data_IF_112073239789
#
_entry.id   IF_112073239789
#
_cell.length_a   1.000
_cell.length_b   1.000
_cell.length_c   1.000
_cell.angle_alpha   90.00
_cell.angle_beta   90.00
_cell.angle_gamma   90.00
#
_symmetry.space_group_name_H-M   'P 1'
#
loop_
_entity.id
_entity.type
_entity.pdbx_description
1 polymer ?
#
# COMPACT_ATOMS: atom_id res chain seq x y z
N UNK A 1 -3.42 -3.80 -13.67
CA UNK A 1 -3.38 -2.31 -14.47
C UNK A 1 -2.76 -1.61 -14.51
N UNK A 2 -1.84 -1.29 -13.35
CA UNK A 2 -0.89 -0.31 -12.74
C UNK A 2 1.21 -0.72 -12.82
N UNK A 3 1.51 0.14 -12.19
CA UNK A 3 2.81 0.17 -12.01
C UNK A 3 3.84 -0.81 -13.05
N UNK A 4 2.89 -0.27 -14.66
CA UNK A 4 3.37 -0.48 -16.21
C UNK A 4 5.42 -0.02 -16.42
N UNK A 5 5.79 0.60 -15.51
CA UNK A 5 7.33 1.17 -15.79
C UNK A 5 8.39 0.06 -14.94
N UNK A 6 7.48 -0.93 -14.01
CA UNK A 6 8.51 -1.75 -13.61
C UNK A 6 8.14 -3.40 -13.53
N UNK A 7 9.19 -3.35 -14.38
CA UNK A 7 9.43 -5.36 -15.25
C UNK A 7 9.95 -5.87 -13.80
N UNK A 8 9.62 -6.94 -13.96
CA UNK A 8 9.98 -8.37 -13.25
C UNK A 8 10.26 -9.19 -14.08
N UNK A 9 11.79 -9.28 -13.83
CA UNK A 9 12.42 -10.34 -15.00
C UNK A 9 13.72 -10.84 -14.22
N UNK A 10 14.27 -11.97 -15.10
CA UNK A 10 15.15 -12.68 -14.50
C UNK A 10 16.47 -11.71 -14.50
N UNK A 11 17.14 -11.58 -14.10
CA UNK A 11 19.12 -10.91 -14.30
C UNK A 11 19.86 -11.82 -14.40
N UNK A 12 20.33 -11.93 -16.22
CA UNK A 12 21.11 -12.82 -16.24
C UNK A 12 22.62 -12.06 -16.66
N UNK A 13 23.71 -12.46 -16.45
CA UNK A 13 24.79 -12.27 -15.98
C UNK A 13 25.94 -13.17 -16.51
N UNK A 14 26.48 -12.41 -17.93
CA UNK A 14 27.23 -13.25 -18.91
C UNK A 14 28.57 -12.93 -18.93
N UNK A 15 29.94 -13.10 -18.35
CA UNK A 15 31.03 -12.98 -18.57
C UNK A 15 31.42 -11.15 -17.87
N UNK A 16 30.49 -10.96 -17.04
CA UNK A 16 30.03 -9.52 -16.31
C UNK A 16 31.44 -9.27 -15.70
N UNK A 17 32.43 -8.34 -15.86
CA UNK A 17 33.88 -8.39 -15.05
C UNK A 17 33.14 -6.60 -14.55
N UNK A 18 33.09 -6.73 -13.46
CA UNK A 18 32.84 -5.71 -12.18
C UNK A 18 34.15 -5.42 -11.02
N UNK A 19 35.14 -4.20 -11.47
CA UNK A 19 36.00 -4.15 -10.50
C UNK A 19 35.62 -4.24 -9.23
N UNK A 20 36.79 -4.94 -8.81
CA UNK A 20 36.40 -4.87 -6.88
C UNK A 20 36.38 -4.28 -6.18
N UNK A 21 36.51 -3.27 -6.46
CA UNK A 21 36.34 -1.92 -5.80
C UNK A 21 34.70 -2.10 -5.44
N UNK A 22 33.88 -2.27 -6.06
CA UNK A 22 32.16 -2.25 -6.11
C UNK A 22 31.93 -2.98 -5.24
N UNK A 23 32.57 -3.69 -4.64
CA UNK A 23 31.91 -5.03 -3.26
C UNK A 23 31.17 -4.64 -2.68
N UNK A 24 29.89 -4.29 -2.57
CA UNK A 24 29.24 -4.20 -1.07
C UNK A 24 29.29 -5.13 -0.03
N UNK A 25 29.99 -4.87 0.99
CA UNK A 25 30.73 -5.50 2.21
C UNK A 25 31.65 -6.45 2.21
N UNK A 26 31.38 -7.75 1.81
CA UNK A 26 32.62 -8.66 2.04
C UNK A 26 31.99 -9.85 1.31
N UNK A 27 33.08 -10.86 0.72
CA UNK A 27 32.81 -12.00 0.24
C UNK A 27 31.60 -12.82 1.31
N UNK A 28 30.65 -13.53 0.57
CA UNK A 28 29.74 -14.68 1.39
C UNK A 28 28.77 -13.79 2.08
N UNK A 29 28.82 -12.26 2.24
CA UNK A 29 28.12 -11.64 3.23
C UNK A 29 26.50 -11.44 2.03
N UNK A 30 26.48 -11.86 0.54
CA UNK A 30 25.22 -11.40 -0.34
C UNK A 30 24.11 -11.61 0.45
N UNK A 31 23.80 -12.38 0.80
CA UNK A 31 22.16 -12.91 1.49
C UNK A 31 21.79 -12.38 2.83
N UNK A 32 22.91 -11.70 3.77
CA UNK A 32 22.74 -11.35 4.97
C UNK A 32 21.88 -10.10 4.63
N UNK A 33 22.76 -9.33 3.38
CA UNK A 33 22.60 -7.56 3.12
C UNK A 33 21.22 -8.07 2.28
N UNK A 34 21.22 -8.73 1.78
CA UNK A 34 19.63 -9.04 1.16
C UNK A 34 18.51 -9.12 1.81
N UNK A 35 18.83 -9.73 2.79
CA UNK A 35 18.04 -10.03 3.70
C UNK A 35 17.56 -8.75 4.79
N UNK A 36 18.60 -8.14 5.20
CA UNK A 36 18.48 -6.42 5.77
C UNK A 36 17.76 -5.64 4.74
N UNK A 37 18.02 -5.43 3.35
CA UNK A 37 17.34 -4.62 2.61
C UNK A 37 15.61 -5.40 2.47
N UNK A 38 15.68 -6.35 2.61
CA UNK A 38 13.86 -6.79 2.43
C UNK A 38 13.67 -6.45 3.64
N UNK A 39 13.38 -6.27 4.91
CA UNK A 39 13.09 -6.19 6.04
C UNK A 39 12.84 -4.57 6.03
N UNK A 40 13.85 -3.57 5.06
CA UNK A 40 13.62 -1.99 5.15
C UNK A 40 12.96 -1.64 4.22
N UNK A 41 12.82 -2.53 2.79
CA UNK A 41 11.46 -2.87 1.89
C UNK A 41 10.50 -2.83 2.47
N UNK A 42 9.88 -4.12 3.48
CA UNK A 42 8.95 -4.09 3.49
C UNK A 42 8.02 -3.32 4.18
N UNK A 43 9.09 -2.33 5.59
CA UNK A 43 8.71 -1.23 5.84
C UNK A 43 7.79 -0.37 4.98
N UNK A 44 9.03 0.10 3.99
CA UNK A 44 8.65 1.03 3.13
C UNK A 44 7.04 0.31 2.28
N UNK A 45 7.06 -0.39 1.56
CA UNK A 45 5.90 -1.20 1.40
C UNK A 45 4.66 -1.02 2.06
N UNK A 46 4.35 -0.70 2.72
CA UNK A 46 3.47 -0.77 4.04
C UNK A 46 2.87 0.96 3.84
N UNK A 47 4.13 1.87 3.75
CA UNK A 47 3.53 2.99 3.64
C UNK A 47 3.43 3.35 2.36
N UNK A 48 3.55 2.89 0.99
CA UNK A 48 2.85 2.71 -0.50
C UNK A 48 1.11 2.16 -0.14
N UNK A 49 1.17 1.35 0.97
CA UNK A 49 -0.19 0.74 0.73
C UNK A 49 -1.16 1.59 1.60
N UNK A 50 -0.67 2.01 2.44
CA UNK A 50 -1.33 3.25 3.45
C UNK A 50 -1.90 4.04 2.63
N UNK A 51 -0.70 4.73 1.83
CA UNK A 51 -0.96 5.56 1.08
C UNK A 51 -2.19 5.73 -0.26
N UNK A 52 -2.43 4.63 -0.46
CA UNK A 52 -3.29 4.03 -1.64
C UNK A 52 -4.37 3.92 -0.94
N UNK A 53 -5.14 3.22 0.67
CA UNK A 53 -6.16 2.97 1.15
C UNK A 53 -6.35 4.45 1.25
N UNK A 54 -5.31 5.36 2.33
CA UNK A 54 -5.33 7.03 2.14
C UNK A 54 -6.58 7.49 0.96
N UNK A 55 -5.76 7.74 -0.19
CA UNK A 55 -6.48 8.00 -1.55
C UNK A 55 -7.70 7.41 -1.48
N UNK A 56 -8.02 6.06 -1.59
CA UNK A 56 -9.56 5.47 -1.68
C UNK A 56 -10.17 6.27 -0.73
N UNK A 57 -10.38 6.46 0.04
CA UNK A 57 -11.29 7.13 1.29
C UNK A 57 -11.42 8.17 0.89
N UNK A 58 -10.28 9.10 0.76
CA UNK A 58 -10.32 10.64 0.30
C UNK A 58 -11.67 10.84 -0.58
N UNK A 59 -11.36 9.62 -2.03
CA UNK A 59 -12.08 9.60 -3.25
C UNK A 59 -13.56 9.69 -2.92
N UNK A 60 -13.74 8.57 -1.77
CA UNK A 60 -14.85 7.84 -1.51
C UNK A 60 -15.80 9.22 -0.84
N UNK A 61 -15.17 9.74 0.21
CA UNK A 61 -15.52 10.62 1.13
C UNK A 61 -15.97 11.87 0.57
N UNK A 62 -15.34 12.04 -0.97
CA UNK A 62 -15.60 13.27 -1.79
C UNK A 62 -17.03 12.72 -2.33
N UNK A 63 -16.89 11.50 -3.51
CA UNK A 63 -17.72 11.64 -4.06
C UNK A 63 -19.27 11.29 -3.11
N UNK A 64 -19.54 10.62 -2.02
CA UNK A 64 -20.87 9.82 -1.24
C UNK A 64 -20.80 11.28 -0.92
N UNK A 65 -20.49 12.91 -0.54
CA UNK A 65 -20.72 13.95 -0.13
C UNK A 65 -21.72 14.52 -1.26
N UNK A 66 -21.15 14.48 -2.20
CA UNK A 66 -21.52 14.91 -3.85
C UNK A 66 -22.48 14.61 -4.28
N UNK A 67 -23.03 12.84 -4.46
CA UNK A 67 -23.89 11.82 -5.02
C UNK A 67 -25.01 12.23 -4.33
N UNK A 68 -26.36 12.65 -4.90
CA UNK A 68 -27.54 12.16 -4.40
C UNK A 68 -28.40 11.18 -5.04
N UNK A 69 -28.73 10.52 -3.94
CA UNK A 69 -30.03 9.56 -4.60
C UNK A 69 -30.96 9.80 -3.32
N UNK A 70 -32.24 9.16 -4.44
CA UNK A 70 -33.58 9.30 -3.03
C UNK A 70 -33.53 10.42 -2.17
N UNK A 71 -33.14 11.33 -3.07
CA UNK A 71 -33.44 13.09 -2.66
C UNK A 71 -32.56 13.49 -1.44
N UNK A 72 -31.37 12.66 -1.04
CA UNK A 72 -30.45 13.12 -0.19
C UNK A 72 -29.14 12.79 -0.44
N UNK A 73 -28.03 13.51 -0.28
CA UNK A 73 -26.63 12.87 0.13
C UNK A 73 -26.38 11.10 0.35
N UNK A 74 -25.98 10.64 -0.24
CA UNK A 74 -25.31 9.22 -0.22
C UNK A 74 -24.72 9.07 1.42
N UNK A 75 -24.11 9.65 1.25
CA UNK A 75 -23.28 9.52 3.04
C UNK A 75 -24.35 9.94 4.31
N UNK A 76 -25.61 10.43 3.73
CA UNK A 76 -26.59 10.47 4.73
C UNK A 76 -26.90 8.75 5.83
N UNK A 77 -27.04 8.17 4.56
CA UNK A 77 -27.02 6.84 4.60
C UNK A 77 -26.19 5.73 5.72
N UNK A 78 -26.86 5.45 7.16
CA UNK A 78 -25.87 4.60 7.87
C UNK A 78 -24.88 3.66 7.49
N UNK A 79 -25.35 2.71 6.70
CA UNK A 79 -24.72 1.76 6.06
C UNK A 79 -23.23 2.63 5.13
N UNK A 80 -23.75 3.50 4.04
CA UNK A 80 -22.23 4.13 4.10
C UNK A 80 -21.61 4.45 4.94
N UNK A 81 -21.86 5.74 6.17
CA UNK A 81 -21.46 5.85 7.15
C UNK A 81 -20.78 4.99 7.84
N UNK A 82 -20.97 3.58 8.31
CA UNK A 82 -20.32 2.57 8.97
C UNK A 82 -19.30 2.26 7.55
N UNK A 83 -19.52 1.98 6.52
CA UNK A 83 -18.15 1.23 5.60
C UNK A 83 -17.26 1.99 5.74
N UNK A 84 -17.67 3.89 5.23
CA UNK A 84 -16.47 4.83 5.65
C UNK A 84 -15.39 4.90 6.90
N UNK A 85 -16.38 4.66 8.29
CA UNK A 85 -15.45 4.69 9.08
C UNK A 85 -14.84 3.62 9.47
N UNK A 86 -15.34 2.30 8.76
CA UNK A 86 -14.39 1.14 9.01
C UNK A 86 -13.32 1.16 8.07
N UNK A 87 -13.60 1.69 7.04
CA UNK A 87 -11.77 2.18 6.18
C UNK A 87 -11.28 2.48 7.14
N UNK A 88 -11.28 4.26 7.48
CA UNK A 88 -10.81 4.75 8.27
C UNK A 88 -9.82 4.03 9.26
N UNK A 89 -10.40 3.64 10.50
CA UNK A 89 -10.28 3.16 11.20
C UNK A 89 -9.18 1.91 10.85
N UNK A 90 -9.18 1.18 9.83
CA UNK A 90 -8.71 -0.04 9.64
C UNK A 90 -6.87 0.86 8.86
N UNK A 91 -7.14 1.54 7.65
CA UNK A 91 -6.26 2.59 7.42
C UNK A 91 -5.12 2.82 8.81
N UNK A 92 -6.26 3.30 9.90
CA UNK A 92 -5.37 4.29 11.01
C UNK A 92 -4.32 3.53 11.68
N UNK A 93 -5.01 1.81 11.60
CA UNK A 93 -4.32 1.06 12.56
C UNK A 93 -2.92 -0.04 11.66
N UNK A 94 -3.15 0.24 10.16
CA UNK A 94 -2.10 -0.11 9.25
C UNK A 94 -1.18 0.90 9.30
N UNK A 95 -1.86 2.21 9.31
CA UNK A 95 -0.71 3.37 9.72
C UNK A 95 0.09 3.22 10.91
N UNK A 96 -0.51 3.18 11.66
CA UNK A 96 0.17 3.27 13.28
C UNK A 96 1.39 1.88 13.45
N UNK A 97 1.00 0.53 12.64
CA UNK A 97 1.63 -0.84 12.93
C UNK A 97 2.84 -0.26 11.65
N UNK A 98 2.69 0.58 10.60
CA UNK A 98 3.93 0.95 9.65
C UNK A 98 4.88 2.22 9.98
N UNK A 99 4.28 3.04 10.88
CA UNK A 99 4.92 4.37 12.02
C UNK A 99 5.80 3.20 13.05
N UNK A 100 4.87 2.44 13.67
CA UNK A 100 6.16 1.43 14.81
C UNK A 100 7.50 1.09 13.94
N UNK A 101 7.14 0.09 12.70
CA UNK A 101 8.29 -0.35 12.04
C UNK A 101 9.25 0.63 11.85
N UNK A 102 9.03 1.67 11.26
CA UNK A 102 9.91 2.76 10.84
C UNK A 102 10.31 3.47 11.71
N UNK A 103 9.79 3.64 13.02
CA UNK A 103 10.39 4.34 14.25
C UNK A 103 11.46 3.27 15.02
N UNK A 104 11.11 1.91 15.31
CA UNK A 104 12.31 0.87 15.49
C UNK A 104 13.54 0.64 14.94
N UNK A 105 12.92 1.31 13.31
CA UNK A 105 14.58 1.25 12.32
C UNK A 105 15.30 2.44 12.60
N UNK A 106 15.17 3.54 12.84
CA UNK A 106 15.27 4.89 13.02
C UNK A 106 15.80 4.85 14.16
N UNK A 107 15.48 4.34 15.54
CA UNK A 107 16.02 3.88 17.00
C UNK A 107 17.11 2.70 16.64
N UNK A 108 17.48 2.13 15.03
CA UNK A 108 18.64 0.80 15.42
C UNK A 108 18.18 -0.16 15.95
N UNK A 109 16.83 -0.39 16.25
CA UNK A 109 16.53 -1.09 17.36
C UNK A 109 15.99 -2.35 16.45
N UNK A 110 16.13 -3.61 16.61
CA UNK A 110 15.46 -4.94 15.70
C UNK A 110 13.85 -4.61 15.45
N UNK A 111 13.48 -4.60 14.12
CA UNK A 111 12.03 -4.08 13.36
C UNK A 111 11.81 -5.16 12.34
N UNK A 112 12.26 -6.23 12.06
CA UNK A 112 12.46 -7.43 10.87
C UNK A 112 10.77 -7.92 11.02
N UNK A 113 10.57 -8.25 12.36
CA UNK A 113 8.84 -8.91 12.98
C UNK A 113 8.31 -7.31 12.27
N UNK A 114 8.05 -6.63 12.97
CA UNK A 114 7.27 -5.16 12.49
C UNK A 114 7.04 -4.95 11.63
N UNK A 115 8.16 -5.36 10.60
CA UNK A 115 8.05 -5.05 9.53
C UNK A 115 7.43 -5.80 8.39
N UNK A 116 7.70 -7.08 8.74
CA UNK A 116 6.34 -8.61 8.10
C UNK A 116 4.92 -8.20 8.44
N UNK A 117 4.62 -7.60 9.47
CA UNK A 117 3.85 -7.23 10.11
C UNK A 117 2.83 -6.06 9.42
N UNK A 118 3.72 -4.96 9.49
CA UNK A 118 2.95 -3.58 8.51
C UNK A 118 2.81 -4.09 7.52
N UNK A 119 3.69 -4.41 6.37
CA UNK A 119 3.97 -4.91 5.00
C UNK A 119 2.14 -5.61 4.84
N UNK A 120 2.13 -6.73 5.60
CA UNK A 120 1.09 -7.81 5.28
C UNK A 120 0.02 -7.03 5.71
N UNK A 121 0.03 -6.64 6.73
CA UNK A 121 -1.51 -5.90 7.39
C UNK A 121 -1.92 -4.75 6.06
N UNK A 122 -0.93 -3.61 6.24
CA UNK A 122 -1.13 -2.77 5.42
C UNK A 122 -1.46 -2.69 4.03
N UNK A 123 -1.27 -3.92 3.37
CA UNK A 123 -1.61 -4.47 1.92
C UNK A 123 -2.83 -5.04 1.86
N UNK A 124 -2.88 -5.51 2.72
CA UNK A 124 -3.99 -6.54 2.97
C UNK A 124 -5.45 -5.29 3.06
N UNK A 125 -5.37 -4.43 3.90
CA UNK A 125 -6.33 -3.26 4.23
C UNK A 125 -6.17 -2.51 2.89
N UNK A 126 -5.30 -2.17 2.13
CA UNK A 126 -5.39 -1.62 0.89
C UNK A 126 -6.15 -1.68 -0.31
N UNK A 127 -6.18 -3.22 -0.32
CA UNK A 127 -7.18 -4.04 -1.04
C UNK A 127 -8.36 -3.55 -0.84
N UNK A 128 -8.88 -4.40 0.41
CA UNK A 128 -10.22 -4.07 0.98
C UNK A 128 -10.32 -2.47 1.39
N UNK A 129 -9.93 -1.61 1.61
CA UNK A 129 -10.58 -0.50 1.36
C UNK A 129 -10.90 0.24 -0.23
N UNK A 130 -9.54 -0.25 -1.64
CA UNK A 130 -9.90 0.16 -2.65
C UNK A 130 -11.28 -0.31 -3.03
N UNK A 131 -11.36 -1.82 -2.79
CA UNK A 131 -12.98 -2.63 -2.95
C UNK A 131 -14.00 -2.01 -2.55
N UNK A 132 -13.96 -1.52 -1.43
CA UNK A 132 -14.77 -1.01 -0.65
C UNK A 132 -15.20 0.64 -1.12
N UNK A 133 -13.99 1.28 -1.55
CA UNK A 133 -14.30 2.55 -2.10
C UNK A 133 -14.78 2.40 -3.76
N UNK A 134 -14.60 1.60 -4.59
CA UNK A 134 -15.61 0.67 -5.98
C UNK A 134 -16.62 1.07 -5.34
N UNK A 135 -16.95 0.12 -4.27
CA UNK A 135 -18.27 -0.30 -4.02
C UNK A 135 -19.02 1.28 -3.93
N UNK A 136 -18.79 2.28 -2.80
CA UNK A 136 -19.27 3.28 -2.78
C UNK A 136 -19.57 4.62 -3.99
N UNK A 137 -18.71 4.10 -5.06
CA UNK A 137 -18.79 4.83 -5.99
C UNK A 137 -20.19 4.11 -7.13
N UNK A 138 -20.11 2.78 -7.04
CA UNK A 138 -21.15 2.36 -7.42
C UNK A 138 -20.75 1.75 -9.37
N UNK A 139 -22.01 1.88 -9.95
CA UNK A 139 -21.08 1.87 -11.40
C UNK A 139 -20.68 2.94 -11.82
N UNK A 140 -20.38 4.06 -11.68
CA UNK A 140 -18.85 4.92 -11.71
C UNK A 140 -17.80 4.73 -10.63
N UNK A 141 -17.90 3.59 -10.20
CA UNK A 141 -16.52 2.85 -9.80
C UNK A 141 -15.43 2.09 -10.91
N UNK A 142 -16.67 1.59 -11.62
CA UNK A 142 -15.73 1.23 -13.26
C UNK A 142 -15.62 2.01 -14.26
N UNK A 143 -16.13 2.80 -13.86
CA UNK A 143 -15.60 4.10 -14.96
C UNK A 143 -14.04 4.38 -14.87
N UNK A 144 -13.33 5.01 -16.25
CA UNK A 144 -12.25 5.42 -16.19
C UNK A 144 -12.09 6.83 -15.98
N UNK A 145 -13.82 8.09 -15.91
CA UNK A 145 -13.73 8.96 -15.47
C UNK A 145 -13.36 9.52 -14.33
N UNK A 146 -13.68 8.21 -13.14
CA UNK A 146 -13.21 8.19 -11.62
C UNK A 146 -11.80 7.14 -11.46
N UNK A 147 -10.96 7.75 -10.42
CA UNK A 147 -9.71 7.53 -10.35
C UNK A 147 -9.44 5.63 -9.45
N UNK A 148 -10.91 5.15 -9.33
CA UNK A 148 -10.60 4.10 -8.50
C UNK A 148 -10.45 2.74 -8.84
N UNK A 149 -10.48 2.80 -10.21
CA UNK A 149 -10.04 1.24 -10.65
C UNK A 149 -8.21 1.12 -10.80
N UNK A 150 -7.72 2.67 -10.86
CA UNK A 150 -6.12 2.78 -10.76
C UNK A 150 -5.46 2.26 -9.44
N UNK A 151 -6.29 2.20 -7.92
CA UNK A 151 -5.83 2.11 -7.22
C UNK A 151 -5.93 0.42 -6.69
N UNK A 152 -7.20 -0.31 -7.18
CA UNK A 152 -7.11 -1.44 -6.73
C UNK A 152 -6.49 -2.52 -7.71
N UNK A 153 -6.11 -2.50 -8.59
CA UNK A 153 -5.36 -3.22 -9.68
C UNK A 153 -4.11 -3.42 -9.48
N UNK A 154 -3.31 -2.05 -8.84
CA UNK A 154 -1.64 -2.14 -8.28
C UNK A 154 -1.03 -2.59 -7.45
N UNK A 155 -2.41 -2.57 -6.52
CA UNK A 155 -1.80 -3.11 -4.82
C UNK A 155 -1.15 -4.55 -4.83
N UNK A 156 -1.74 -5.38 -5.69
CA UNK A 156 -1.34 -6.84 -5.57
C UNK A 156 -0.02 -7.05 -6.16
#
# INVERSE_FOLDING_TARGET
MGIRTSNTTDVVLEDCRIPAKNLIGQEGQGFSIAMKTLDQARAWMGCIAVGIAQRGINEAKRYTTERIQFGKQINKNQAIQFKLADMDIQTEVARQMVANALTRMDMGLTYNRESAIAKCFASDIAMKVAEDAIQLFGGYGYSREYPCLLYTSDAA
#
